data_IF_486065902064
#
_entry.id   IF_486065902064
#
_cell.length_a   1.000
_cell.length_b   1.000
_cell.length_c   1.000
_cell.angle_alpha   90.00
_cell.angle_beta   90.00
_cell.angle_gamma   90.00
#
_symmetry.space_group_name_H-M   'P 1'
#
loop_
_entity.id
_entity.type
_entity.pdbx_description
1 polymer ?
#
# COMPACT_ATOMS: atom_id res chain seq x y z
N UNK A 1 1.53 -7.67 14.00
CA UNK A 1 1.84 -7.86 12.64
C UNK A 1 0.80 -7.12 11.77
N UNK A 2 0.73 -5.84 11.20
CA UNK A 2 0.54 -4.93 10.63
C UNK A 2 -0.15 -5.51 9.34
N UNK A 3 -1.54 -5.25 8.91
CA UNK A 3 -1.73 -5.69 7.41
C UNK A 3 -2.54 -4.86 6.68
N UNK A 4 -2.35 -4.10 5.99
CA UNK A 4 -3.08 -3.06 4.52
C UNK A 4 -4.19 -3.94 3.63
N UNK A 5 -4.19 -4.33 4.24
CA UNK A 5 -6.09 -5.20 3.59
C UNK A 5 -6.71 -4.70 4.73
N UNK A 6 -6.29 -5.17 5.80
CA UNK A 6 -7.10 -5.10 7.21
C UNK A 6 -6.99 -3.57 7.65
N UNK A 7 -8.78 -3.35 7.60
CA UNK A 7 -8.98 -1.92 7.58
C UNK A 7 -9.26 -1.40 8.58
N UNK A 8 -8.69 -2.13 9.91
CA UNK A 8 -8.47 -1.83 11.26
C UNK A 8 -7.13 -1.13 11.35
N UNK A 9 -6.61 -2.32 11.03
CA UNK A 9 -5.03 -2.15 11.30
C UNK A 9 -4.41 -0.77 9.98
N UNK A 10 -4.86 -0.28 9.17
CA UNK A 10 -5.41 0.90 8.13
C UNK A 10 -5.54 1.90 8.95
N UNK A 11 -6.45 2.12 9.99
CA UNK A 11 -6.49 2.98 10.36
C UNK A 11 -5.83 3.79 11.13
N UNK A 12 -4.58 3.30 11.97
CA UNK A 12 -3.64 3.47 12.39
C UNK A 12 -2.53 4.43 12.04
N UNK A 13 -3.13 4.88 10.66
CA UNK A 13 -1.86 5.76 9.43
C UNK A 13 -2.24 7.08 9.88
N UNK A 14 -3.85 7.40 10.50
CA UNK A 14 -4.64 8.77 10.54
C UNK A 14 -3.66 9.61 11.94
N UNK A 15 -2.75 8.54 12.36
CA UNK A 15 -1.72 9.54 13.54
C UNK A 15 -0.38 9.76 13.30
N UNK A 16 0.07 9.57 12.01
CA UNK A 16 0.96 10.08 11.49
C UNK A 16 1.18 11.03 10.62
N UNK A 17 1.96 12.04 10.50
CA UNK A 17 2.60 13.32 9.65
C UNK A 17 3.25 12.94 8.48
N UNK A 18 4.15 11.22 8.04
CA UNK A 18 4.93 10.80 7.17
C UNK A 18 4.27 9.66 6.93
N UNK A 19 4.27 8.76 5.72
CA UNK A 19 4.05 7.54 5.78
C UNK A 19 5.11 7.12 4.47
N UNK A 20 5.86 6.27 5.36
CA UNK A 20 7.05 5.88 3.99
C UNK A 20 6.35 4.35 3.70
N UNK A 21 5.72 4.17 2.50
CA UNK A 21 4.81 2.88 2.31
C UNK A 21 5.83 2.03 1.68
N UNK A 22 6.55 0.91 1.80
CA UNK A 22 7.35 -0.17 1.36
C UNK A 22 6.30 -1.30 1.44
N UNK A 23 5.45 -1.86 1.56
CA UNK A 23 4.90 -3.29 1.52
C UNK A 23 4.23 -2.90 0.32
N UNK A 24 4.89 -4.27 -0.60
CA UNK A 24 4.50 -4.30 -1.76
C UNK A 24 4.37 -6.44 -1.56
N UNK A 25 3.86 -6.54 -2.90
CA UNK A 25 4.06 -8.02 -3.63
C UNK A 25 4.96 -7.92 -5.00
N UNK A 26 5.86 -8.78 -4.90
CA UNK A 26 6.76 -8.22 -6.39
C UNK A 26 6.47 -9.95 -7.12
N UNK A 27 5.51 -10.77 -6.95
CA UNK A 27 5.36 -12.06 -7.84
C UNK A 27 5.05 -11.56 -9.26
N UNK A 28 5.74 -12.60 -10.00
CA UNK A 28 5.33 -11.66 -11.67
C UNK A 28 4.88 -13.32 -12.00
N UNK A 29 4.28 -14.48 -11.30
CA UNK A 29 3.79 -15.24 -11.50
C UNK A 29 1.94 -15.33 -12.09
N UNK A 30 1.74 -15.83 -13.16
CA UNK A 30 -0.09 -15.42 -13.54
C UNK A 30 -0.61 -16.04 -12.25
N UNK A 31 -0.30 -17.26 -11.77
CA UNK A 31 -1.18 -17.41 -10.46
C UNK A 31 -1.13 -16.38 -9.38
N UNK A 32 -0.63 -15.72 -9.48
CA UNK A 32 -0.06 -14.52 -7.96
C UNK A 32 -0.73 -13.07 -8.25
N UNK A 33 -1.10 -12.73 -9.87
CA UNK A 33 -1.61 -11.57 -9.98
C UNK A 33 -2.92 -10.99 -9.47
N UNK A 34 -3.76 -11.84 -9.12
CA UNK A 34 -4.58 -11.12 -8.47
C UNK A 34 -3.87 -10.84 -7.12
N UNK A 35 -3.73 -11.62 -6.03
CA UNK A 35 -2.84 -11.54 -4.82
C UNK A 35 -1.98 -10.14 -4.80
N UNK A 36 -1.33 -10.03 -6.31
CA UNK A 36 -0.16 -8.78 -6.43
C UNK A 36 -1.16 -7.40 -6.71
N UNK A 37 -2.37 -7.45 -6.88
CA UNK A 37 -3.17 -6.75 -7.36
C UNK A 37 -3.51 -6.12 -6.13
N UNK A 38 -3.97 -6.81 -5.59
CA UNK A 38 -5.02 -6.75 -4.14
C UNK A 38 -3.58 -5.64 -3.26
N UNK A 39 -2.49 -6.49 -2.68
CA UNK A 39 -1.76 -5.74 -1.78
C UNK A 39 -1.51 -4.83 -2.20
N UNK A 40 -1.28 -4.42 -3.77
CA UNK A 40 -0.25 -3.37 -4.22
C UNK A 40 -1.46 -2.34 -4.80
N UNK A 41 -2.61 -2.49 -5.07
CA UNK A 41 -3.30 -1.18 -5.62
C UNK A 41 -4.20 -1.15 -4.26
N UNK A 42 -5.12 -2.16 -3.91
CA UNK A 42 -6.16 -1.91 -3.01
C UNK A 42 -5.32 -1.41 -1.43
N UNK A 43 -4.63 -2.34 -1.06
CA UNK A 43 -3.84 -1.87 0.24
C UNK A 43 -3.26 -0.75 0.25
N UNK A 44 -3.17 -0.25 -1.05
CA UNK A 44 -2.57 1.28 -1.10
C UNK A 44 -3.19 2.45 -1.15
N UNK A 45 -4.16 1.94 -1.73
CA UNK A 45 -5.77 2.65 -1.68
C UNK A 45 -5.99 2.58 -0.31
N UNK A 46 -6.05 1.78 0.39
CA UNK A 46 -6.69 1.67 1.78
C UNK A 46 -5.61 2.67 2.83
N UNK A 47 -4.95 2.85 2.52
CA UNK A 47 -3.90 3.84 3.42
C UNK A 47 -3.84 5.27 3.12
N UNK A 48 -3.98 5.36 1.32
CA UNK A 48 -4.46 6.96 0.71
C UNK A 48 -5.82 7.31 1.55
N UNK A 49 -6.56 6.61 1.61
CA UNK A 49 -7.99 6.78 2.26
C UNK A 49 -8.17 7.11 3.87
N UNK A 50 -7.00 6.73 4.66
CA UNK A 50 -7.10 6.49 5.89
C UNK A 50 -6.15 7.56 6.31
N UNK A 51 -5.55 8.01 5.42
CA UNK A 51 -4.60 9.47 5.85
C UNK A 51 -5.30 10.72 6.02
N UNK A 52 -4.69 11.37 7.15
CA UNK A 52 -5.75 12.24 7.31
C UNK A 52 -4.77 13.88 6.39
N UNK A 53 -5.40 15.11 6.39
CA UNK A 53 -5.42 16.10 5.42
C UNK A 53 -3.90 16.67 5.49
N UNK A 54 -2.80 17.22 4.27
CA UNK A 54 -1.68 17.75 5.08
C UNK A 54 -0.48 15.98 5.33
N UNK A 55 -0.63 15.00 5.13
CA UNK A 55 0.36 13.88 5.49
C UNK A 55 1.07 13.71 4.21
N UNK A 56 1.99 13.30 4.37
CA UNK A 56 3.17 13.50 3.37
C UNK A 56 3.04 11.26 3.22
N UNK A 57 3.01 11.56 1.80
CA UNK A 57 3.05 10.04 1.66
C UNK A 57 4.27 9.66 0.64
N UNK A 58 5.37 8.46 1.02
CA UNK A 58 6.64 8.19 0.30
C UNK A 58 5.80 6.58 -0.25
N UNK A 59 5.88 6.81 -1.47
CA UNK A 59 5.80 5.42 -1.95
C UNK A 59 6.93 4.76 -2.86
N UNK A 60 7.08 3.39 -2.68
CA UNK A 60 8.12 2.96 -3.31
C UNK A 60 7.98 2.46 -4.37
N UNK A 61 7.99 2.79 -5.83
CA UNK A 61 7.36 2.04 -6.84
C UNK A 61 8.61 1.49 -7.52
N UNK A 62 8.39 1.04 -8.71
CA UNK A 62 9.55 0.26 -9.33
C UNK A 62 9.74 0.71 -11.20
N UNK A 63 11.02 0.60 -11.30
CA UNK A 63 11.00 1.07 -12.80
C UNK A 63 10.08 -0.23 -13.70
N UNK A 64 9.99 -1.21 -13.34
CA UNK A 64 9.36 -1.97 -14.07
C UNK A 64 7.70 -1.97 -14.11
N UNK A 65 7.43 -1.18 -14.17
CA UNK A 65 5.70 0.15 -14.87
C UNK A 65 6.18 0.46 -16.40
N UNK A 66 7.24 0.38 -16.50
CA UNK A 66 7.86 0.76 -17.96
C UNK A 66 7.44 -0.02 -18.62
N UNK A 67 7.44 -1.61 -18.54
CA UNK A 67 7.64 -2.74 -19.11
C UNK A 67 9.42 -3.15 -19.41
#
# INVERSE_FOLDING_TARGET
>A
NLDILNLQDVQLVEAYDVIIHLAAELDKSPDSAEHVFLTNVEGTVNLLRAMRENTVFIYASTKDVYG
#
